data_IF_782326022221
#
_entry.id   IF_782326022221
#
_cell.length_a   1.000
_cell.length_b   1.000
_cell.length_c   1.000
_cell.angle_alpha   90.00
_cell.angle_beta   90.00
_cell.angle_gamma   90.00
#
_symmetry.space_group_name_H-M   'P 1'
#
loop_
_entity.id
_entity.type
_entity.pdbx_description
1 polymer ?
#
# COMPACT_ATOMS: atom_id res chain seq x y z
N UNK A 1 -0.91 -103.82 -5.13
CA UNK A 1 -2.58 -104.01 -4.79
C UNK A 1 -2.19 -102.48 -4.14
N UNK A 2 -3.63 -101.93 -4.46
CA UNK A 2 -4.58 -100.97 -3.37
C UNK A 2 -3.76 -99.55 -3.68
N UNK A 3 -4.12 -98.28 -3.15
CA UNK A 3 -5.08 -97.71 -4.20
C UNK A 3 -4.57 -96.04 -4.53
N UNK A 4 -5.89 -95.31 -5.37
CA UNK A 4 -5.92 -94.16 -5.85
C UNK A 4 -5.96 -92.99 -4.27
N UNK A 5 -5.19 -91.76 -4.96
CA UNK A 5 -6.29 -90.62 -4.94
C UNK A 5 -5.44 -89.52 -4.55
N UNK A 6 -4.68 -88.29 -5.61
CA UNK A 6 -5.50 -87.09 -6.13
C UNK A 6 -5.64 -85.47 -5.15
N UNK A 7 -5.27 -84.84 -5.95
CA UNK A 7 -5.22 -83.61 -5.62
C UNK A 7 -4.36 -82.89 -5.03
N UNK A 8 -3.32 -81.95 -5.62
CA UNK A 8 -3.83 -80.54 -5.68
C UNK A 8 -2.68 -79.61 -6.21
N UNK A 9 -2.75 -79.09 -7.28
CA UNK A 9 -1.74 -78.41 -7.65
C UNK A 9 -1.62 -76.78 -7.38
N UNK A 10 -0.53 -76.38 -7.33
CA UNK A 10 0.12 -74.92 -6.83
C UNK A 10 1.25 -74.54 -7.73
N UNK A 11 1.12 -74.34 -9.03
CA UNK A 11 2.08 -73.80 -9.89
C UNK A 11 2.67 -72.13 -9.10
N UNK A 12 3.85 -72.40 -9.15
CA UNK A 12 4.71 -71.05 -8.93
C UNK A 12 4.88 -70.42 -10.17
N UNK A 13 4.03 -69.23 -10.69
CA UNK A 13 4.40 -68.51 -11.96
C UNK A 13 5.04 -66.98 -11.40
N UNK A 14 6.38 -67.00 -11.91
CA UNK A 14 7.31 -66.21 -11.80
C UNK A 14 6.57 -64.96 -12.67
N UNK A 15 6.32 -63.79 -11.66
CA UNK A 15 5.84 -62.07 -12.53
C UNK A 15 6.91 -61.31 -12.72
N UNK A 16 7.47 -61.59 -13.68
CA UNK A 16 8.77 -60.30 -13.98
C UNK A 16 7.46 -58.67 -14.27
N UNK A 17 8.22 -58.23 -13.23
CA UNK A 17 7.68 -56.66 -12.99
C UNK A 17 8.77 -55.64 -14.20
N UNK A 18 8.36 -55.38 -15.16
CA UNK A 18 9.11 -54.58 -15.94
C UNK A 18 8.47 -53.01 -14.64
N UNK A 19 10.00 -52.68 -14.49
CA UNK A 19 9.73 -51.36 -14.15
C UNK A 19 10.14 -50.55 -15.28
N UNK A 20 8.54 -49.77 -15.28
CA UNK A 20 8.62 -48.64 -16.44
C UNK A 20 9.14 -47.62 -15.78
N UNK A 21 10.45 -47.02 -15.48
CA UNK A 21 10.61 -45.26 -15.13
C UNK A 21 9.66 -44.61 -16.09
N UNK A 22 8.83 -44.32 -14.98
CA UNK A 22 8.29 -42.67 -15.09
C UNK A 22 9.26 -41.77 -14.58
N UNK A 23 10.30 -41.25 -15.62
CA UNK A 23 10.53 -40.07 -14.99
C UNK A 23 9.31 -38.77 -15.24
N UNK A 24 9.28 -38.52 -14.15
CA UNK A 24 8.38 -37.65 -13.95
C UNK A 24 9.26 -36.17 -14.16
N UNK A 25 9.44 -35.27 -15.67
CA UNK A 25 9.38 -34.31 -15.89
C UNK A 25 9.38 -33.55 -14.50
N UNK A 26 9.45 -32.79 -13.78
CA UNK A 26 9.70 -31.96 -12.78
C UNK A 26 9.72 -30.48 -13.67
N UNK A 27 9.28 -30.51 -14.35
CA UNK A 27 8.94 -28.99 -15.04
C UNK A 27 9.09 -27.72 -13.66
N UNK A 28 10.28 -27.40 -13.12
CA UNK A 28 10.70 -26.24 -12.28
C UNK A 28 9.36 -24.96 -12.72
N UNK A 29 8.42 -25.03 -11.95
CA UNK A 29 7.92 -23.67 -12.41
C UNK A 29 8.49 -22.93 -13.55
N UNK A 30 7.94 -22.12 -14.23
CA UNK A 30 8.92 -21.19 -15.34
C UNK A 30 8.80 -19.95 -14.47
N UNK A 31 9.28 -19.37 -14.00
CA UNK A 31 9.39 -17.95 -13.50
C UNK A 31 8.96 -17.02 -14.33
N UNK A 32 7.96 -16.78 -13.89
CA UNK A 32 7.05 -15.74 -14.83
C UNK A 32 8.10 -14.37 -15.38
N UNK A 33 8.43 -13.74 -16.46
CA UNK A 33 9.19 -12.53 -15.91
C UNK A 33 8.69 -11.38 -15.62
N UNK A 34 9.42 -10.26 -15.65
CA UNK A 34 9.29 -8.96 -14.96
C UNK A 34 8.16 -8.32 -15.93
N UNK A 35 8.36 -8.53 -17.01
CA UNK A 35 8.00 -7.89 -18.36
C UNK A 35 6.05 -8.78 -18.38
N UNK A 36 5.89 -9.96 -18.42
CA UNK A 36 4.65 -10.61 -18.50
C UNK A 36 3.97 -10.47 -17.55
N UNK A 37 4.39 -10.09 -16.03
CA UNK A 37 4.40 -9.75 -15.14
C UNK A 37 3.39 -8.42 -14.91
N UNK A 38 4.40 -7.67 -15.50
CA UNK A 38 3.95 -6.01 -15.52
C UNK A 38 2.35 -6.03 -16.66
N UNK A 39 2.52 -6.75 -17.92
CA UNK A 39 1.62 -6.47 -18.57
C UNK A 39 0.50 -7.39 -17.87
N UNK A 40 0.27 -8.32 -17.64
CA UNK A 40 -0.86 -9.20 -16.74
C UNK A 40 -1.55 -7.89 -15.44
N UNK A 41 -0.63 -7.54 -14.49
CA UNK A 41 -0.81 -6.21 -13.76
C UNK A 41 -1.64 -5.24 -14.20
N UNK A 42 -1.29 -5.07 -15.85
CA UNK A 42 -1.73 -3.67 -15.80
C UNK A 42 -3.17 -3.93 -16.41
N UNK A 43 -3.42 -5.18 -17.01
CA UNK A 43 -4.82 -5.46 -17.45
C UNK A 43 -5.49 -5.71 -16.20
N UNK A 44 -5.02 -6.23 -15.02
CA UNK A 44 -6.29 -6.41 -13.53
C UNK A 44 -6.20 -5.08 -13.13
N UNK A 45 -5.25 -3.84 -13.28
CA UNK A 45 -5.84 -2.58 -12.76
C UNK A 45 -6.81 -1.78 -13.36
N UNK A 46 -6.76 -1.98 -14.43
CA UNK A 46 -7.53 -1.70 -15.83
C UNK A 46 -9.16 -2.10 -15.51
N UNK A 47 -8.65 -3.29 -15.53
CA UNK A 47 -10.32 -3.84 -14.95
C UNK A 47 -10.71 -3.93 -13.48
N UNK A 48 -9.83 -3.61 -12.86
CA UNK A 48 -10.07 -3.12 -11.16
C UNK A 48 -10.86 -1.73 -11.20
N UNK A 49 -10.00 -0.56 -12.11
CA UNK A 49 -10.41 1.00 -12.21
C UNK A 49 -10.89 1.18 -13.42
N UNK A 50 -11.87 1.02 -13.98
CA UNK A 50 -12.16 1.25 -15.96
C UNK A 50 -12.60 3.14 -15.55
N UNK A 51 -12.58 3.40 -16.51
CA UNK A 51 -13.23 5.11 -17.16
C UNK A 51 -14.59 4.70 -16.53
N UNK A 52 -14.62 5.76 -15.69
CA UNK A 52 -16.45 6.14 -15.83
C UNK A 52 -16.16 7.86 -14.86
N UNK A 53 -17.26 8.32 -14.71
CA UNK A 53 -17.79 9.40 -14.21
C UNK A 53 -16.64 10.06 -13.37
N UNK A 54 -16.19 11.21 -13.73
CA UNK A 54 -14.85 11.76 -12.76
C UNK A 54 -15.24 11.90 -11.03
N UNK A 55 -16.25 11.96 -10.42
CA UNK A 55 -17.57 12.38 -9.28
C UNK A 55 -17.64 11.14 -9.15
N UNK A 56 -18.04 10.17 -9.38
CA UNK A 56 -19.10 9.23 -9.38
C UNK A 56 -18.14 8.14 -8.22
N UNK A 57 -19.01 8.41 -6.72
CA UNK A 57 -18.50 7.80 -5.61
C UNK A 57 -18.35 6.10 -5.98
N UNK A 58 -19.21 5.83 -5.94
CA UNK A 58 -19.82 4.90 -6.48
C UNK A 58 -18.86 3.86 -7.02
N UNK A 59 -18.62 4.06 -8.06
CA UNK A 59 -17.20 3.47 -9.40
C UNK A 59 -15.93 3.73 -8.39
N UNK A 60 -15.84 4.72 -7.49
CA UNK A 60 -14.34 5.10 -6.64
C UNK A 60 -14.67 3.91 -5.53
N UNK A 61 -15.76 3.64 -4.95
CA UNK A 61 -15.35 2.58 -3.99
C UNK A 61 -15.06 0.63 -4.56
N UNK A 62 -16.07 0.97 -5.49
CA UNK A 62 -15.71 -0.17 -6.49
C UNK A 62 -14.43 -0.47 -6.79
N UNK A 63 -13.59 0.52 -7.13
CA UNK A 63 -12.43 0.45 -7.51
C UNK A 63 -11.43 -0.05 -6.37
N UNK A 64 -11.50 1.03 -5.10
CA UNK A 64 -10.74 0.62 -3.69
C UNK A 64 -11.31 -0.82 -3.66
N UNK A 65 -12.16 -1.72 -3.51
CA UNK A 65 -12.72 -2.97 -3.22
C UNK A 65 -11.98 -3.99 -4.05
N UNK A 66 -11.99 -3.57 -5.48
CA UNK A 66 -11.24 -4.40 -6.74
C UNK A 66 -9.95 -4.65 -6.35
N UNK A 67 -9.40 -2.92 -6.23
CA UNK A 67 -8.05 -3.11 -5.63
C UNK A 67 -7.31 -3.95 -4.85
N UNK A 68 -7.98 -4.00 -3.65
CA UNK A 68 -8.07 -4.47 -2.30
C UNK A 68 -8.28 -6.02 -2.73
N UNK A 69 -8.80 -6.34 -3.53
CA UNK A 69 -8.79 -8.24 -3.90
C UNK A 69 -7.92 -9.02 -4.91
N UNK A 70 -7.56 -7.92 -5.67
CA UNK A 70 -6.30 -8.31 -6.15
C UNK A 70 -5.05 -9.26 -5.71
N UNK A 71 -5.14 -10.03 -5.90
CA UNK A 71 -4.08 -11.18 -5.40
C UNK A 71 -2.39 -10.73 -5.85
N UNK A 72 -2.35 -10.45 -7.16
CA UNK A 72 -1.46 -10.35 -7.38
C UNK A 72 -0.93 -9.05 -7.14
N UNK A 73 -1.80 -7.91 -7.00
CA UNK A 73 -1.47 -6.51 -6.53
C UNK A 73 -1.11 -7.01 -5.16
N UNK A 74 -1.89 -7.20 -4.08
CA UNK A 74 -1.42 -7.72 -2.69
C UNK A 74 -0.29 -8.65 -2.56
N UNK A 75 0.38 -9.40 -3.08
CA UNK A 75 1.36 -11.01 -3.27
C UNK A 75 2.52 -9.74 -3.78
N UNK A 76 2.80 -9.01 -4.71
CA UNK A 76 3.63 -8.58 -5.49
C UNK A 76 3.81 -6.95 -4.22
N UNK A 77 3.49 -6.78 -3.52
CA UNK A 77 3.69 -5.02 -2.80
C UNK A 77 4.40 -5.74 -1.79
N UNK A 78 5.33 -4.65 -1.12
CA UNK A 78 6.15 -4.97 -0.14
C UNK A 78 5.94 -3.44 0.96
N UNK A 79 6.17 -4.07 1.58
CA UNK A 79 6.27 -2.86 3.17
C UNK A 79 7.33 -2.27 3.54
N UNK A 80 7.66 -1.25 3.49
CA UNK A 80 7.09 0.17 2.74
C UNK A 80 6.46 -0.02 1.33
N UNK A 81 5.47 0.41 0.86
CA UNK A 81 5.34 1.06 -0.29
C UNK A 81 5.91 2.38 -0.72
N UNK A 82 6.14 2.71 -1.34
CA UNK A 82 7.02 4.43 -1.58
C UNK A 82 5.85 4.88 -2.58
N UNK A 83 5.26 6.20 -2.57
CA UNK A 83 4.30 6.65 -3.72
C UNK A 83 5.16 8.23 -3.68
N UNK A 84 4.47 8.36 -4.35
CA UNK A 84 5.53 10.45 -5.03
C UNK A 84 4.98 10.64 -6.26
N UNK A 85 5.73 11.79 -7.01
CA UNK A 85 6.04 12.25 -8.32
C UNK A 85 7.14 12.15 -8.53
N UNK A 86 7.70 11.96 -10.15
CA UNK A 86 8.59 11.94 -10.96
C UNK A 86 8.71 13.43 -10.64
N UNK A 87 10.21 13.31 -10.73
CA UNK A 87 11.00 14.86 -10.57
C UNK A 87 11.34 15.15 -12.28
N UNK A 88 11.00 16.44 -12.47
CA UNK A 88 11.76 16.66 -13.78
C UNK A 88 13.09 16.38 -13.73
N UNK A 89 13.29 15.69 -15.20
CA UNK A 89 14.60 15.44 -15.81
C UNK A 89 15.49 14.52 -14.80
N UNK A 90 14.83 13.56 -13.66
CA UNK A 90 15.57 13.14 -12.81
C UNK A 90 15.77 11.43 -13.77
N UNK A 91 14.75 11.21 -14.55
CA UNK A 91 14.36 9.88 -14.56
C UNK A 91 13.74 9.01 -13.75
N UNK A 92 13.92 7.79 -13.60
CA UNK A 92 13.27 6.74 -12.62
C UNK A 92 14.00 7.10 -11.53
N UNK A 93 15.09 7.91 -10.80
CA UNK A 93 15.87 7.79 -10.08
C UNK A 93 14.76 8.17 -8.62
N UNK A 94 14.38 7.34 -7.81
CA UNK A 94 13.00 7.49 -7.32
C UNK A 94 13.77 7.22 -5.92
N UNK A 95 15.09 7.52 -5.43
CA UNK A 95 16.37 7.77 -4.79
C UNK A 95 16.10 9.05 -4.16
N UNK A 96 16.13 10.19 -5.44
CA UNK A 96 15.61 11.44 -5.42
C UNK A 96 14.31 11.93 -5.47
N UNK A 97 13.33 11.11 -5.35
CA UNK A 97 12.12 11.62 -4.66
C UNK A 97 11.69 11.74 -4.02
N UNK A 98 11.11 13.38 -3.54
CA UNK A 98 10.35 12.94 -2.42
C UNK A 98 9.61 11.73 -2.05
N UNK A 99 9.21 10.91 -1.17
CA UNK A 99 8.51 10.10 -0.97
C UNK A 99 7.94 9.91 -0.05
N UNK A 100 6.27 9.35 0.22
CA UNK A 100 5.90 8.89 1.45
C UNK A 100 5.47 7.84 1.09
N UNK A 101 5.93 6.70 2.64
CA UNK A 101 5.76 5.42 2.58
C UNK A 101 4.22 5.29 3.10
N UNK A 102 3.78 4.21 2.68
CA UNK A 102 2.83 3.70 2.75
C UNK A 102 2.75 2.05 3.62
N UNK A 103 1.77 1.57 4.11
CA UNK A 103 1.23 0.23 3.80
C UNK A 103 1.03 0.02 2.16
N UNK A 104 1.03 -0.93 1.94
CA UNK A 104 0.70 -1.34 0.86
C UNK A 104 -1.20 -1.23 0.63
N UNK A 105 -1.79 -1.98 1.22
CA UNK A 105 -3.54 -1.84 1.82
C UNK A 105 -4.04 -0.12 1.64
N UNK A 106 -3.18 0.54 2.43
CA UNK A 106 -3.46 2.21 2.33
C UNK A 106 -3.48 2.56 1.26
N UNK A 107 -2.51 2.24 0.44
CA UNK A 107 -1.63 2.65 -1.08
C UNK A 107 -2.90 2.42 -2.14
N UNK A 108 -3.06 1.22 -2.21
CA UNK A 108 -4.09 0.41 -3.31
C UNK A 108 -5.49 0.83 -3.10
N UNK A 109 -5.89 0.67 -1.50
CA UNK A 109 -7.34 1.37 -1.47
C UNK A 109 -7.65 2.59 -1.40
N UNK A 110 -6.70 3.61 -1.00
CA UNK A 110 -6.91 5.20 -0.81
C UNK A 110 -6.48 6.04 -1.94
N UNK A 111 -5.28 5.70 -1.87
CA UNK A 111 -4.59 6.53 -3.31
C UNK A 111 -4.74 6.19 -4.83
N UNK A 112 -4.72 5.20 -5.15
CA UNK A 112 -4.83 4.11 -6.28
C UNK A 112 -6.43 4.26 -7.01
N UNK A 113 -7.10 3.98 -5.58
CA UNK A 113 -8.18 4.10 -6.27
C UNK A 113 -9.20 5.60 -6.97
N UNK A 114 -8.21 6.25 -6.85
CA UNK A 114 -8.56 7.94 -6.96
C UNK A 114 -8.02 8.05 -8.58
N UNK A 115 -7.64 6.80 -9.08
CA UNK A 115 -7.41 6.84 -10.55
C UNK A 115 -8.15 6.00 -11.15
N UNK A 116 -8.16 6.50 -12.49
CA UNK A 116 -8.93 5.32 -13.45
C UNK A 116 -8.05 5.52 -14.20
N UNK A 117 -8.10 4.04 -14.97
CA UNK A 117 -7.30 4.09 -16.26
C UNK A 117 -7.95 3.73 -17.43
N UNK A 118 -6.81 4.50 -18.66
CA UNK A 118 -7.68 4.67 -19.71
C UNK A 118 -7.96 3.73 -20.60
N UNK A 119 -6.91 1.80 -20.06
CA UNK A 119 -6.74 0.34 -21.38
C UNK A 119 -5.49 1.22 -21.57
N UNK A 120 -4.84 2.80 -21.60
CA UNK A 120 -3.50 2.08 -22.66
C UNK A 120 -2.30 1.98 -21.18
N UNK A 121 -1.24 1.34 -21.45
CA UNK A 121 -0.06 1.03 -21.07
C UNK A 121 1.15 0.75 -22.09
N UNK A 122 2.25 0.71 -21.53
CA UNK A 122 3.48 -0.17 -21.89
C UNK A 122 4.64 -0.37 -20.83
N UNK A 123 5.02 -1.18 -21.38
CA UNK A 123 6.07 -1.98 -20.19
C UNK A 123 7.84 -1.89 -21.19
N UNK A 124 8.42 -0.36 -19.77
CA UNK A 124 10.01 -0.91 -20.20
C UNK A 124 10.55 -1.49 -19.64
N UNK A 125 11.61 -2.23 -20.26
CA UNK A 125 12.92 -2.49 -19.36
C UNK A 125 13.80 -1.29 -19.56
N UNK A 126 14.32 -1.37 -18.09
CA UNK A 126 15.43 -0.97 -17.53
C UNK A 126 16.76 -1.53 -17.10
N UNK A 127 18.01 -0.82 -16.77
CA UNK A 127 19.10 -1.61 -16.42
C UNK A 127 18.77 -2.29 -15.25
N UNK A 128 18.28 -1.89 -14.16
CA UNK A 128 17.29 -1.53 -13.05
C UNK A 128 15.77 -2.60 -12.34
N UNK A 129 15.50 -2.43 -13.13
CA UNK A 129 13.93 -3.25 -13.12
C UNK A 129 13.21 -2.73 -14.34
N UNK A 130 11.46 -3.25 -14.40
CA UNK A 130 10.85 -3.18 -14.93
C UNK A 130 10.20 -2.11 -14.83
N UNK A 131 9.19 -0.87 -15.93
CA UNK A 131 8.38 0.25 -15.31
C UNK A 131 7.19 -0.12 -16.28
N UNK A 132 6.03 -0.83 -15.31
CA UNK A 132 4.94 -0.46 -15.93
C UNK A 132 4.60 0.91 -16.25
N UNK A 133 4.16 1.31 -17.27
CA UNK A 133 3.43 2.64 -17.64
C UNK A 133 2.00 2.35 -17.61
N UNK A 134 1.38 3.04 -16.87
CA UNK A 134 -0.62 2.71 -16.63
C UNK A 134 -0.88 4.22 -16.94
N UNK A 135 -1.57 4.56 -18.07
CA UNK A 135 -2.49 5.62 -18.41
C UNK A 135 -3.63 6.14 -17.76
N UNK A 136 -3.80 7.40 -16.74
CA UNK A 136 -4.83 7.28 -16.37
C UNK A 136 -5.94 8.72 -16.13
N UNK A 137 -6.83 9.14 -15.79
CA UNK A 137 -7.16 9.94 -15.21
C UNK A 137 -7.52 10.04 -14.21
N UNK A 138 -6.97 11.21 -13.03
CA UNK A 138 -7.45 11.05 -11.89
C UNK A 138 -8.78 12.02 -11.66
N UNK A 139 -9.57 11.28 -10.36
CA UNK A 139 -11.25 11.84 -10.03
C UNK A 139 -10.81 12.96 -9.36
N UNK A 140 -11.44 13.88 -9.93
CA UNK A 140 -11.25 15.31 -9.40
C UNK A 140 -12.25 16.10 -9.26
N UNK A 141 -13.21 15.30 -9.72
CA UNK A 141 -14.79 16.12 -8.74
C UNK A 141 -15.55 15.11 -8.01
N UNK A 142 -14.83 14.40 -7.31
CA UNK A 142 -14.99 13.27 -5.88
C UNK A 142 -15.54 14.68 -4.74
N UNK A 143 -16.26 14.10 -3.78
CA UNK A 143 -16.53 14.81 -2.50
C UNK A 143 -15.39 14.89 -1.64
N UNK A 144 -15.40 16.18 -1.04
CA UNK A 144 -13.81 16.21 -0.45
C UNK A 144 -13.64 15.41 0.52
N UNK A 145 -14.49 14.58 1.00
CA UNK A 145 -14.28 13.56 2.15
C UNK A 145 -13.91 11.79 1.70
N UNK A 146 -13.81 12.16 0.20
CA UNK A 146 -13.56 10.34 -0.92
C UNK A 146 -12.37 10.75 -0.93
N UNK A 147 -11.13 12.16 -0.72
CA UNK A 147 -9.93 12.04 -0.53
C UNK A 147 -9.08 11.62 0.47
N UNK A 148 -7.94 11.25 0.06
CA UNK A 148 -6.96 10.65 1.73
C UNK A 148 -6.49 12.26 2.22
N UNK A 149 -6.36 12.99 2.08
CA UNK A 149 -5.93 14.28 2.78
C UNK A 149 -6.69 15.63 1.37
N UNK A 150 -6.92 16.49 1.79
CA UNK A 150 -6.75 17.91 1.31
C UNK A 150 -5.71 18.55 0.29
N UNK A 151 -5.56 17.45 -1.22
CA UNK A 151 -5.04 17.85 -1.88
C UNK A 151 -4.49 18.78 -2.42
N UNK A 152 -5.38 19.91 -2.15
CA UNK A 152 -5.84 20.95 -2.38
C UNK A 152 -5.00 22.68 -1.20
N UNK A 153 -4.97 21.90 -0.31
CA UNK A 153 -3.85 22.60 0.85
C UNK A 153 -2.65 23.34 -0.32
N UNK A 154 -1.75 22.63 -1.37
CA UNK A 154 -1.52 23.06 -2.00
C UNK A 154 -2.16 23.03 -3.59
N UNK A 155 -1.73 24.33 -4.15
CA UNK A 155 -2.08 24.18 -5.56
C UNK A 155 -1.13 23.87 -6.21
N UNK A 156 -0.25 23.74 -6.34
CA UNK A 156 0.75 22.58 -7.53
C UNK A 156 0.66 21.42 -7.10
N UNK A 157 0.57 20.88 -6.18
CA UNK A 157 0.40 19.43 -5.50
C UNK A 157 -1.19 19.22 -6.58
N UNK A 158 -2.43 19.90 -6.39
CA UNK A 158 -3.76 19.67 -6.78
C UNK A 158 -3.30 19.61 -8.14
N UNK A 159 -3.05 20.84 -9.02
CA UNK A 159 -2.83 20.70 -10.22
C UNK A 159 -1.91 19.53 -10.85
N UNK A 160 -0.95 19.17 -10.10
CA UNK A 160 -0.30 17.74 -10.24
C UNK A 160 -1.31 16.55 -10.53
N UNK A 161 -1.90 16.30 -9.48
CA UNK A 161 -2.81 15.32 -9.37
C UNK A 161 -3.95 15.32 -10.67
N UNK A 162 -5.02 16.60 -10.73
CA UNK A 162 -5.50 16.57 -11.95
C UNK A 162 -5.12 16.45 -13.14
N UNK A 163 -3.64 16.80 -13.76
CA UNK A 163 -3.14 17.14 -14.51
C UNK A 163 -2.00 15.65 -15.33
N UNK A 164 -1.65 15.21 -14.06
CA UNK A 164 -0.98 13.79 -14.21
C UNK A 164 -1.38 12.86 -15.27
N UNK A 165 -0.88 12.01 -15.83
CA UNK A 165 -1.36 11.52 -17.40
C UNK A 165 -1.09 9.80 -17.27
N UNK A 166 0.46 9.81 -16.40
CA UNK A 166 0.87 8.02 -15.90
C UNK A 166 0.97 7.86 -15.04
N UNK A 167 0.90 6.66 -14.32
CA UNK A 167 1.18 5.76 -13.61
C UNK A 167 2.73 5.19 -13.56
N UNK A 168 3.85 5.11 -13.29
CA UNK A 168 5.21 4.73 -13.26
C UNK A 168 5.19 3.46 -12.03
N UNK A 169 4.51 2.50 -12.21
CA UNK A 169 5.21 1.18 -10.96
C UNK A 169 6.33 0.53 -11.63
N UNK A 170 7.09 0.49 -10.68
CA UNK A 170 8.97 0.11 -10.47
C UNK A 170 8.70 -1.58 -10.45
N UNK A 171 9.00 -2.63 -11.27
CA UNK A 171 8.65 -4.03 -11.05
C UNK A 171 10.31 -4.52 -11.03
N UNK A 172 10.36 -5.65 -9.77
CA UNK A 172 11.97 -6.05 -9.85
C UNK A 172 11.46 -7.37 -9.19
N UNK A 173 11.70 -8.38 -9.80
CA UNK A 173 12.10 -9.88 -9.46
C UNK A 173 10.28 -10.24 -8.52
N UNK A 174 8.90 -9.81 -9.20
CA UNK A 174 8.09 -10.25 -8.92
C UNK A 174 7.29 -9.51 -7.96
N UNK A 175 8.20 -7.94 -7.47
CA UNK A 175 7.43 -7.58 -6.87
C UNK A 175 7.38 -6.15 -6.85
N UNK A 176 6.07 -5.52 -6.60
CA UNK A 176 6.37 -3.58 -7.03
C UNK A 176 7.09 -2.90 -5.80
N UNK A 177 8.18 -2.37 -6.28
CA UNK A 177 8.94 -1.83 -5.12
C UNK A 177 8.17 -0.54 -4.63
N UNK A 178 7.70 0.31 -5.20
CA UNK A 178 6.79 1.60 -5.34
C UNK A 178 6.14 2.00 -6.86
N UNK A 179 5.72 3.41 -6.67
CA UNK A 179 4.78 3.93 -7.61
C UNK A 179 5.32 5.66 -7.58
N UNK A 180 4.98 6.18 -9.00
CA UNK A 180 5.09 7.35 -9.14
C UNK A 180 4.05 7.95 -10.47
N UNK A 181 3.59 9.57 -9.76
CA UNK A 181 2.79 9.89 -10.69
C UNK A 181 3.80 10.33 -12.01
N UNK A 182 3.61 10.23 -13.31
CA UNK A 182 4.73 10.51 -14.06
C UNK A 182 5.03 12.44 -13.88
N UNK A 183 6.25 12.69 -14.41
CA UNK A 183 6.38 13.91 -14.71
C UNK A 183 5.15 14.96 -16.27
N UNK A 184 5.16 14.31 -17.16
CA UNK A 184 4.24 14.16 -17.75
C UNK A 184 2.76 14.77 -17.38
N UNK A 185 2.36 15.98 -18.00
CA UNK A 185 0.96 16.37 -17.53
C UNK A 185 0.26 17.12 -19.10
N UNK A 186 -1.00 16.71 -18.68
CA UNK A 186 -1.87 17.36 -19.77
C UNK A 186 -2.91 19.09 -19.43
N UNK A 187 -2.29 19.68 -19.66
CA UNK A 187 -2.76 20.64 -19.16
C UNK A 187 -3.69 20.94 -19.58
N UNK A 188 -4.47 20.43 -20.96
CA UNK A 188 -5.94 20.57 -21.37
C UNK A 188 -6.52 19.88 -20.71
N UNK A 189 -6.93 19.35 -19.44
CA UNK A 189 -7.27 18.79 -18.62
C UNK A 189 -8.54 19.94 -17.88
N UNK A 190 -9.63 19.90 -17.72
CA UNK A 190 -10.40 20.20 -16.82
C UNK A 190 -9.81 19.94 -15.07
N UNK A 191 -9.88 21.49 -14.68
CA UNK A 191 -9.30 21.63 -12.92
C UNK A 191 -10.74 21.40 -12.39
N UNK A 192 -10.90 21.42 -11.27
CA UNK A 192 -11.70 21.59 -10.10
C UNK A 192 -10.81 22.24 -8.87
N UNK A 193 -11.33 23.27 -8.82
CA UNK A 193 -11.12 24.40 -7.90
C UNK A 193 -11.45 24.21 -6.28
N UNK A 194 -11.05 23.56 -5.56
CA UNK A 194 -11.15 23.29 -4.01
C UNK A 194 -10.58 24.80 -2.94
N UNK A 195 -11.09 25.21 -1.84
CA UNK A 195 -10.83 26.15 -1.54
C UNK A 195 -10.11 25.21 0.38
N UNK A 196 -8.62 25.73 0.05
CA UNK A 196 -8.28 24.76 1.30
C UNK A 196 -8.56 26.06 2.81
N UNK A 197 -9.48 25.55 3.52
CA UNK A 197 -9.89 26.01 4.89
C UNK A 197 -8.87 25.69 6.25
N UNK A 198 -8.16 25.54 5.61
CA UNK A 198 -7.01 25.30 7.24
C UNK A 198 -6.75 24.42 8.00
N UNK A 199 -7.84 23.32 7.71
CA UNK A 199 -8.04 21.95 8.51
C UNK A 199 -7.28 20.60 7.60
N UNK A 200 -7.46 19.55 8.47
CA UNK A 200 -6.80 18.63 8.11
C UNK A 200 -7.78 17.53 8.07
N UNK A 201 -8.70 18.29 9.28
CA UNK A 201 -9.65 17.01 9.40
C UNK A 201 -10.91 18.21 9.47
N UNK A 202 -12.39 17.60 9.22
CA UNK A 202 -13.18 18.45 9.43
C UNK A 202 -14.47 17.10 10.11
N UNK A 203 -16.27 18.18 9.82
CA UNK A 203 -16.87 17.27 10.48
C UNK A 203 -17.80 17.44 9.08
N UNK A 204 -18.20 16.70 8.16
CA UNK A 204 -19.62 17.25 7.53
C UNK A 204 -20.72 17.66 7.95
N UNK A 205 -21.54 17.59 7.27
CA UNK A 205 -22.84 18.15 7.74
C UNK A 205 -23.85 17.42 8.40
N UNK A 206 -23.67 16.08 8.47
CA UNK A 206 -24.16 14.99 9.22
C UNK A 206 -23.17 14.66 10.73
N UNK A 207 -22.12 15.55 11.21
CA UNK A 207 -21.10 15.78 12.08
C UNK A 207 -20.08 14.17 12.12
N UNK A 208 -20.31 13.86 11.16
CA UNK A 208 -19.36 12.84 10.39
C UNK A 208 -18.18 12.96 10.55
N UNK A 209 -16.68 12.50 11.17
CA UNK A 209 -15.30 12.78 11.21
C UNK A 209 -14.80 12.43 9.38
N UNK A 210 -14.24 13.03 8.92
CA UNK A 210 -13.81 13.28 7.50
C UNK A 210 -12.04 13.93 7.64
N UNK A 211 -11.52 13.52 6.32
CA UNK A 211 -11.98 12.30 5.15
C UNK A 211 -12.65 10.80 5.83
N UNK A 212 -13.90 10.06 5.22
CA UNK A 212 -13.87 9.00 6.08
C UNK A 212 -13.21 8.46 5.21
N UNK A 213 -12.24 8.48 4.49
CA UNK A 213 -11.52 7.48 3.37
C UNK A 213 -10.32 7.03 4.41
N UNK A 214 -9.89 7.68 5.11
CA UNK A 214 -8.83 7.41 6.17
C UNK A 214 -8.88 7.09 7.57
N UNK A 215 -10.27 6.83 7.79
CA UNK A 215 -10.76 5.94 9.00
C UNK A 215 -10.70 4.01 8.97
N UNK A 216 -10.54 3.41 9.71
CA UNK A 216 -9.99 2.11 9.20
C UNK A 216 -11.32 1.56 8.94
N UNK A 217 -12.53 1.94 9.42
CA UNK A 217 -13.89 1.32 8.83
C UNK A 217 -13.76 1.42 7.37
N UNK A 218 -13.03 2.35 6.99
CA UNK A 218 -12.65 2.43 5.52
C UNK A 218 -11.96 1.79 5.17
N UNK A 219 -10.81 1.37 5.39
CA UNK A 219 -9.67 0.87 4.70
C UNK A 219 -9.94 -0.76 4.95
N UNK A 220 -10.48 -2.04 6.31
CA UNK A 220 -10.87 -2.69 6.18
C UNK A 220 -11.74 -3.68 5.83
N UNK A 221 -12.06 -4.55 5.48
CA UNK A 221 -12.92 -5.32 5.30
C UNK A 221 -14.16 -5.23 6.70
N UNK A 222 -15.54 -5.03 6.71
CA UNK A 222 -16.48 -5.03 7.62
C UNK A 222 -16.38 -6.31 8.30
N UNK A 223 -15.94 -7.45 8.11
CA UNK A 223 -15.95 -8.49 8.74
C UNK A 223 -14.78 -8.95 9.69
N UNK A 224 -13.89 -7.84 9.34
CA UNK A 224 -12.66 -7.81 10.07
C UNK A 224 -12.74 -7.55 11.61
N UNK A 225 -12.32 -8.92 12.30
CA UNK A 225 -12.94 -8.40 14.29
C UNK A 225 -11.57 -7.68 14.72
N UNK A 226 -10.59 -7.06 14.46
CA UNK A 226 -9.74 -6.35 14.94
C UNK A 226 -9.87 -5.24 14.62
N UNK A 227 -10.77 -4.62 13.96
CA UNK A 227 -10.61 -2.97 13.54
C UNK A 227 -11.11 -2.26 14.63
N UNK A 228 -11.93 -2.51 15.76
CA UNK A 228 -12.49 -1.52 16.48
C UNK A 228 -11.61 -1.82 17.71
N UNK A 229 -10.35 -2.55 17.77
CA UNK A 229 -9.24 -2.77 19.01
C UNK A 229 -8.02 -1.86 18.43
N UNK A 230 -8.22 -1.74 16.79
CA UNK A 230 -6.95 -1.12 15.87
C UNK A 230 -7.35 0.28 16.34
N UNK A 231 -8.51 0.82 16.05
CA UNK A 231 -9.00 2.03 16.38
C UNK A 231 -8.48 2.60 17.65
N UNK A 232 -9.32 1.72 18.44
CA UNK A 232 -9.00 2.12 20.21
C UNK A 232 -7.64 2.74 20.56
N UNK A 233 -6.63 1.14 19.43
CA UNK A 233 -5.19 1.40 20.19
C UNK A 233 -4.38 2.78 19.68
N UNK A 234 -4.97 3.27 18.01
CA UNK A 234 -4.08 4.51 17.34
C UNK A 234 -4.69 5.54 18.22
N UNK A 235 -6.39 5.70 18.92
CA UNK A 235 -6.84 7.05 19.14
C UNK A 235 -5.89 7.37 20.36
N UNK A 236 -5.54 6.02 21.19
CA UNK A 236 -4.91 6.36 22.59
C UNK A 236 -2.79 6.61 22.16
N UNK A 237 -2.62 6.10 21.42
CA UNK A 237 -1.46 6.45 20.28
C UNK A 237 -1.46 8.06 20.36
N UNK A 238 -2.07 8.20 19.32
CA UNK A 238 -2.43 9.54 18.45
C UNK A 238 -2.68 10.84 19.74
N UNK A 239 -3.56 10.35 20.49
CA UNK A 239 -3.44 11.28 22.22
C UNK A 239 -2.31 11.64 22.78
N UNK A 240 -1.46 10.50 22.66
CA UNK A 240 -0.17 10.25 23.28
C UNK A 240 0.92 11.53 22.38
N UNK A 241 0.72 10.78 21.28
CA UNK A 241 1.54 11.62 20.18
C UNK A 241 1.74 13.37 20.04
N UNK A 242 0.19 13.72 19.69
CA UNK A 242 -0.22 15.13 19.68
C UNK A 242 0.11 15.62 21.26
N UNK A 243 0.57 15.32 22.57
CA UNK A 243 1.58 15.77 23.81
C UNK A 243 2.70 16.20 23.17
N UNK A 244 3.46 15.11 22.34
CA UNK A 244 4.71 15.74 21.74
C UNK A 244 4.78 15.68 20.96
N UNK A 245 3.96 16.89 19.73
CA UNK A 245 3.56 17.19 18.71
C UNK A 245 3.87 16.38 17.50
N UNK A 246 4.18 15.28 17.21
CA UNK A 246 4.83 14.30 16.24
C UNK A 246 4.02 14.63 15.06
N UNK A 247 2.59 15.26 14.85
CA UNK A 247 2.23 15.69 13.83
C UNK A 247 2.51 17.08 13.00
N UNK A 248 3.61 17.98 13.89
CA UNK A 248 3.94 19.36 12.92
C UNK A 248 4.90 18.57 12.39
N UNK A 249 5.46 17.78 12.33
CA UNK A 249 6.83 17.06 11.06
C UNK A 249 5.91 16.07 10.33
N UNK A 250 5.08 15.46 10.94
CA UNK A 250 3.99 14.62 10.15
C UNK A 250 2.71 15.10 9.63
N UNK A 251 3.10 15.67 8.42
CA UNK A 251 1.70 16.20 8.53
C UNK A 251 1.70 16.16 6.45
N UNK A 252 0.79 16.58 5.80
CA UNK A 252 0.85 16.21 4.02
C UNK A 252 1.27 17.21 3.43
N UNK A 253 1.57 18.54 4.57
CA UNK A 253 1.98 19.49 3.78
C UNK A 253 3.23 19.29 4.06
N UNK A 254 4.03 18.64 4.93
CA UNK A 254 5.46 18.36 4.55
C UNK A 254 6.46 19.72 5.27
N UNK A 255 6.14 20.44 6.01
CA UNK A 255 6.67 21.60 6.32
C UNK A 255 8.04 21.43 6.33
N UNK A 256 8.62 20.42 7.31
CA UNK A 256 9.75 20.13 7.63
C UNK A 256 10.54 19.49 6.76
N UNK A 257 9.71 18.70 5.48
CA UNK A 257 10.68 18.50 4.62
C UNK A 257 11.55 16.76 5.04
N UNK A 258 10.65 16.43 5.77
CA UNK A 258 11.10 15.01 5.97
C UNK A 258 10.61 14.04 4.65
N UNK A 259 11.81 12.92 4.91
CA UNK A 259 12.20 11.84 3.78
C UNK A 259 12.70 11.20 3.89
N UNK A 260 12.08 9.87 4.15
CA UNK A 260 10.70 9.37 3.84
C UNK A 260 10.01 10.18 4.67
N UNK A 261 8.76 10.56 4.59
CA UNK A 261 7.32 10.90 4.75
C UNK A 261 6.38 9.39 4.99
N UNK A 262 5.91 9.98 6.73
CA UNK A 262 5.28 9.18 7.08
C UNK A 262 4.24 10.18 7.65
N UNK A 263 3.27 9.38 7.70
CA UNK A 263 1.62 10.64 7.98
C UNK A 263 0.59 10.18 9.26
N UNK A 264 0.72 11.13 10.13
CA UNK A 264 0.37 10.64 11.77
C UNK A 264 -0.90 11.36 11.57
N UNK A 265 -1.36 12.24 10.79
CA UNK A 265 -2.92 12.85 11.03
C UNK A 265 -3.65 11.98 10.71
N UNK A 266 -3.77 11.14 9.90
CA UNK A 266 -4.68 10.06 9.68
C UNK A 266 -4.20 8.54 10.46
N UNK A 267 -5.64 8.22 10.99
CA UNK A 267 -5.44 6.77 11.67
C UNK A 267 -4.52 5.73 10.50
N UNK A 268 -5.51 5.22 9.66
CA UNK A 268 -4.88 4.61 8.54
C UNK A 268 -3.76 4.49 7.82
N UNK A 269 -3.11 6.12 8.08
CA UNK A 269 -1.50 6.38 7.23
C UNK A 269 -0.83 6.11 8.19
N UNK A 270 -0.90 5.75 9.22
CA UNK A 270 -0.04 5.66 10.81
C UNK A 270 0.73 4.14 10.16
N UNK A 271 -0.48 3.44 9.75
CA UNK A 271 0.11 2.07 9.71
C UNK A 271 1.47 1.51 8.94
N UNK A 272 1.89 2.31 8.38
CA UNK A 272 3.50 2.37 7.65
C UNK A 272 4.70 2.25 8.60
N UNK A 273 4.42 3.41 9.38
CA UNK A 273 4.82 3.67 10.64
C UNK A 273 5.10 3.03 11.89
N UNK A 274 4.29 1.88 12.19
CA UNK A 274 3.81 1.21 13.51
C UNK A 274 5.02 0.70 14.10
N UNK A 275 5.92 -0.05 12.90
CA UNK A 275 7.46 -0.23 13.48
C UNK A 275 8.41 0.81 13.67
N UNK A 276 7.96 1.23 12.72
CA UNK A 276 9.84 2.37 12.70
C UNK A 276 9.30 3.65 14.31
N UNK A 277 8.16 3.90 14.28
CA UNK A 277 7.73 4.46 15.36
C UNK A 277 8.13 3.77 17.11
N UNK A 278 8.22 2.22 17.12
CA UNK A 278 8.57 2.01 18.03
C UNK A 278 10.38 1.99 17.98
N UNK A 279 11.10 1.69 16.97
CA UNK A 279 12.31 2.19 16.73
C UNK A 279 13.11 3.40 17.20
N UNK A 280 12.13 4.59 16.59
CA UNK A 280 12.07 5.74 16.68
C UNK A 280 12.08 6.26 18.12
N UNK A 281 10.94 5.70 19.14
CA UNK A 281 10.63 5.67 20.35
C UNK A 281 11.99 4.82 21.36
N UNK A 282 12.54 4.00 21.67
CA UNK A 282 13.86 3.12 21.38
C UNK A 282 14.80 3.85 21.74
N UNK A 283 14.87 4.30 20.45
CA UNK A 283 16.49 4.87 20.11
C UNK A 283 15.97 6.61 20.37
N UNK A 284 15.44 7.01 20.71
CA UNK A 284 15.23 8.42 20.93
C UNK A 284 15.45 9.52 19.82
N UNK A 285 15.18 8.91 18.57
CA UNK A 285 16.20 9.66 17.55
C UNK A 285 15.26 10.94 16.68
N UNK A 286 13.52 10.97 16.93
CA UNK A 286 12.75 12.24 16.52
C UNK A 286 12.50 13.34 17.64
N UNK A 287 12.31 14.18 17.31
CA UNK A 287 12.79 15.08 15.53
C UNK A 287 14.41 14.82 15.35
N UNK A 288 14.61 14.66 14.12
CA UNK A 288 16.28 14.68 13.79
C UNK A 288 16.61 16.12 13.95
N UNK A 289 18.21 16.10 14.57
CA UNK A 289 19.21 16.65 15.16
C UNK A 289 18.66 18.21 14.44
N UNK A 290 18.59 19.29 15.62
CA UNK A 290 18.46 20.61 14.70
C UNK A 290 20.13 21.45 14.41
N UNK A 291 20.32 22.61 14.02
CA UNK A 291 21.44 22.86 13.65
C UNK A 291 21.98 23.69 14.92
N UNK A 292 21.13 24.23 16.22
CA UNK A 292 21.59 24.54 16.97
C UNK A 292 22.22 23.20 18.11
N UNK A 293 22.32 21.96 17.48
CA UNK A 293 22.76 20.95 18.76
C UNK A 293 22.02 20.78 20.02
N UNK A 294 20.69 21.36 19.71
CA UNK A 294 19.98 21.20 20.99
C UNK A 294 19.85 19.82 21.48
N UNK A 295 19.56 18.64 22.92
CA UNK A 295 19.09 17.57 22.94
C UNK A 295 17.64 17.19 21.97
N UNK A 296 17.27 16.57 21.42
CA UNK A 296 16.28 16.25 20.14
C UNK A 296 15.51 15.00 21.52
N UNK A 297 14.40 14.20 21.18
CA UNK A 297 13.88 13.48 21.70
C UNK A 297 12.81 13.84 22.96
N UNK A 298 11.87 12.79 23.18
CA UNK A 298 11.54 13.13 24.67
C UNK A 298 12.38 13.08 25.58
N UNK A 299 12.74 13.43 26.60
CA UNK A 299 13.87 13.47 27.70
C UNK A 299 12.70 12.88 28.73
N UNK A 300 11.55 13.31 29.35
CA UNK A 300 11.02 12.47 29.92
C UNK A 300 10.79 10.84 30.19
N UNK A 301 11.77 10.09 30.53
CA UNK A 301 11.99 8.45 29.92
C UNK A 301 10.31 8.30 30.20
N UNK A 302 9.72 8.52 31.07
CA UNK A 302 8.22 7.74 31.57
C UNK A 302 7.63 8.04 30.74
N UNK A 303 7.28 9.39 30.31
CA UNK A 303 6.57 10.05 28.76
C UNK A 303 6.75 8.89 27.91
N UNK A 304 7.90 9.14 27.75
CA UNK A 304 8.65 7.75 26.51
C UNK A 304 8.71 6.40 26.59
N UNK A 305 8.62 5.96 27.65
CA UNK A 305 8.27 4.27 27.67
C UNK A 305 6.80 4.21 27.68
N UNK A 306 5.89 5.40 28.29
CA UNK A 306 4.73 5.08 27.69
C UNK A 306 3.91 5.41 26.42
N UNK A 307 4.29 6.27 26.10
CA UNK A 307 4.21 6.68 24.48
C UNK A 307 5.13 5.14 23.60
N UNK A 308 6.04 4.67 23.55
CA UNK A 308 6.66 3.45 23.05
C UNK A 308 5.45 2.17 23.52
N UNK A 309 4.96 2.16 24.86
CA UNK A 309 4.24 1.06 25.06
C UNK A 309 2.76 1.43 24.11
N UNK A 310 2.39 2.60 23.87
CA UNK A 310 1.52 2.59 22.82
C UNK A 310 1.53 2.24 22.02
N UNK A 311 2.47 2.83 21.00
CA UNK A 311 3.00 2.35 19.78
C UNK A 311 2.95 0.92 19.67
N UNK A 312 3.67 -0.28 20.50
CA UNK A 312 4.11 -1.57 20.49
C UNK A 312 2.41 -1.89 20.52
N UNK A 313 1.15 -1.62 21.16
CA UNK A 313 -0.09 -2.02 21.51
C UNK A 313 -0.65 -1.24 20.11
N UNK A 314 -0.51 -0.54 19.22
CA UNK A 314 -1.21 0.21 18.45
C UNK A 314 -0.46 -0.61 17.09
N UNK A 315 0.99 -1.46 16.90
CA UNK A 315 1.71 -2.11 16.06
C UNK A 315 1.09 -3.33 15.85
N UNK A 316 0.92 -4.27 17.38
CA UNK A 316 0.06 -5.42 17.43
C UNK A 316 -1.30 -5.23 17.16
N UNK A 317 -1.86 -4.47 17.09
CA UNK A 317 -3.19 -4.42 16.89
C UNK A 317 -3.48 -4.70 15.48
N UNK A 318 -2.46 -3.25 14.40
CA UNK A 318 -2.38 -3.41 13.52
C UNK A 318 -2.40 -4.36 12.44
N UNK A 319 -1.19 -5.29 13.22
CA UNK A 319 -0.61 -6.85 12.58
C UNK A 319 -2.16 -8.09 12.57
N UNK A 320 -2.31 -7.68 13.83
CA UNK A 320 -3.55 -8.69 13.99
C UNK A 320 -4.73 -8.07 13.04
N UNK A 321 -5.28 -6.98 12.14
CA UNK A 321 -5.87 -6.31 11.34
C UNK A 321 -5.32 -6.88 10.20
N UNK A 322 -4.64 -6.48 9.80
CA UNK A 322 -3.72 -6.75 8.41
C UNK A 322 -3.31 -8.12 7.77
N UNK A 323 -3.29 -9.09 8.90
CA UNK A 323 -2.95 -10.40 8.90
C UNK A 323 -4.70 -10.80 8.36
N UNK A 324 -5.40 -10.34 9.12
CA UNK A 324 -7.18 -10.58 8.44
C UNK A 324 -7.60 -10.80 7.18
N UNK A 325 -6.58 -8.98 6.46
CA UNK A 325 -6.90 -9.08 5.25
C UNK A 325 -5.93 -9.76 4.38
N UNK A 326 -5.12 -10.72 4.76
CA UNK A 326 -3.78 -11.77 3.74
C UNK A 326 -2.87 -10.86 3.84
N UNK A 327 -3.01 -9.67 4.32
CA UNK A 327 -1.83 -8.72 3.96
C UNK A 327 -0.34 -9.01 5.16
N UNK A 328 1.12 -9.71 4.18
CA UNK A 328 1.79 -9.92 4.94
C UNK A 328 2.54 -8.65 5.99
N UNK A 329 2.90 -8.84 7.14
CA UNK A 329 3.61 -7.47 7.77
C UNK A 329 4.91 -8.67 8.24
N UNK A 330 6.10 -7.94 7.81
CA UNK A 330 7.24 -7.52 7.78
C UNK A 330 7.86 -6.09 8.68
N UNK A 331 7.86 -7.43 9.52
CA UNK A 331 8.99 -6.49 11.23
C UNK A 331 10.12 -5.98 9.86
N UNK A 332 10.71 -4.62 10.26
CA UNK A 332 11.70 -4.07 9.58
C UNK A 332 12.99 -3.99 10.75
#
# INVERSE_FOLDING_TARGET
MYKKNLLRSASLAFVLASALGITGCTSDPVAVSDEAFADSLAKELIAACPMTGLGDASAREACADNLTKLDSLRDAMNEPFFWGSQKPGTSYDYAQSQRTDFNPLVWRRMYLSTYMFTGEYRVEKTADFTVLHVEHRFRNELDLGDYPYPFWHEKGKWDSYQKSVELLLFIKNGKILGGLRSEEQDAARPVVDHTWDGNWHWMDAGGEAEPYVTLYSFLFSAGNPHVSKLDDAYRALEEEMRAHQCQTCHSPDNSMKMNPLELFNYPNQALSARYDLITELEDNTMPPPNSMGLPVGIMDTAQRDKLKALAETFAKAADDALSYEGETSVRR
#
